data_IF_485151352225
#
_entry.id   IF_485151352225
#
_cell.length_a   1.000
_cell.length_b   1.000
_cell.length_c   1.000
_cell.angle_alpha   90.00
_cell.angle_beta   90.00
_cell.angle_gamma   90.00
#
_symmetry.space_group_name_H-M   'P 1'
#
loop_
_entity.id
_entity.type
_entity.pdbx_description
1 polymer ?
#
# COMPACT_ATOMS: atom_id res chain seq x y z
N UNK A 1 15.33 -5.00 34.90
CA UNK A 1 15.63 -6.14 33.93
C UNK A 1 16.19 -6.07 32.81
N UNK A 2 17.09 -6.93 32.09
CA UNK A 2 17.66 -6.84 30.69
C UNK A 2 15.91 -6.80 29.79
N UNK A 3 15.62 -5.68 29.71
CA UNK A 3 14.88 -5.80 28.05
C UNK A 3 15.43 -6.23 26.68
N UNK A 4 15.04 -7.32 26.51
CA UNK A 4 15.66 -8.22 25.17
C UNK A 4 15.86 -7.04 24.10
N UNK A 5 16.62 -7.02 23.43
CA UNK A 5 16.88 -6.31 22.48
C UNK A 5 16.01 -6.46 20.95
N UNK A 6 15.86 -4.91 20.85
CA UNK A 6 14.59 -4.94 19.64
C UNK A 6 15.63 -6.17 18.07
N UNK A 7 14.60 -7.12 17.55
CA UNK A 7 14.57 -7.36 16.55
C UNK A 7 15.75 -6.87 15.40
N UNK A 8 16.78 -7.17 15.49
CA UNK A 8 17.77 -6.64 14.32
C UNK A 8 17.10 -6.27 12.38
N UNK A 9 16.86 -5.04 12.50
CA UNK A 9 15.99 -4.99 11.07
C UNK A 9 17.37 -5.01 10.37
N UNK A 10 16.95 -6.33 9.46
CA UNK A 10 17.77 -6.54 8.35
C UNK A 10 17.59 -6.79 6.93
N UNK A 11 18.18 -6.16 6.27
CA UNK A 11 18.39 -6.09 4.77
C UNK A 11 17.38 -5.49 3.89
N UNK A 12 17.72 -4.10 3.77
CA UNK A 12 16.98 -3.07 3.18
C UNK A 12 17.47 -2.22 2.26
N UNK A 13 17.42 -1.29 0.85
CA UNK A 13 17.81 -0.92 -0.16
C UNK A 13 17.15 0.66 -0.84
N UNK A 14 18.21 1.69 -0.71
CA UNK A 14 17.78 2.44 -1.63
C UNK A 14 16.39 3.01 -2.56
N UNK A 15 15.76 1.53 -2.25
CA UNK A 15 14.62 1.58 -3.64
C UNK A 15 13.38 1.55 -3.07
N UNK A 16 12.91 1.27 -1.63
CA UNK A 16 11.85 1.15 -1.28
C UNK A 16 11.50 0.14 0.11
N UNK A 17 10.83 0.39 0.39
CA UNK A 17 10.64 -0.79 1.91
C UNK A 17 10.66 -2.69 0.98
N UNK A 18 11.74 -2.75 0.17
CA UNK A 18 11.63 -4.08 -0.70
C UNK A 18 12.56 -4.74 -0.09
N UNK A 19 12.29 -6.29 0.32
CA UNK A 19 14.04 -7.28 0.10
C UNK A 19 14.60 -6.88 -0.82
N UNK A 20 15.95 -7.14 -1.08
CA UNK A 20 17.21 -7.12 -2.20
C UNK A 20 16.39 -7.65 -3.24
N UNK A 21 16.11 -9.09 -3.39
CA UNK A 21 15.14 -9.52 -4.77
C UNK A 21 14.36 -8.61 -5.49
N UNK A 22 13.56 -7.93 -4.68
CA UNK A 22 12.37 -6.99 -5.11
C UNK A 22 12.35 -5.66 -5.85
N UNK A 23 14.08 -5.78 -5.35
CA UNK A 23 13.89 -3.89 -5.35
C UNK A 23 13.75 -3.19 -7.12
N UNK A 24 15.06 -4.13 -7.83
CA UNK A 24 14.84 -3.56 -9.27
C UNK A 24 13.55 -3.50 -10.00
N UNK A 25 12.56 -4.67 -9.05
CA UNK A 25 11.02 -4.93 -10.12
C UNK A 25 10.12 -4.16 -9.55
N UNK A 26 10.37 -3.40 -8.06
CA UNK A 26 9.63 -2.69 -7.18
C UNK A 26 9.81 -1.28 -7.31
N UNK A 27 10.74 -0.92 -8.03
CA UNK A 27 11.36 0.65 -7.89
C UNK A 27 10.11 1.30 -8.38
N UNK A 28 10.16 2.59 -7.30
CA UNK A 28 8.91 3.02 -7.73
C UNK A 28 7.59 3.08 -7.32
N UNK A 29 7.63 2.36 -6.54
CA UNK A 29 6.17 1.63 -6.37
C UNK A 29 6.21 2.28 -4.74
N UNK A 30 5.18 2.54 -3.92
CA UNK A 30 4.72 2.98 -2.74
C UNK A 30 4.03 1.57 -2.61
N UNK A 31 4.12 0.85 -1.25
CA UNK A 31 3.62 -0.50 -0.81
C UNK A 31 2.20 0.62 0.10
N UNK A 32 0.66 0.32 0.29
CA UNK A 32 -0.42 0.90 0.74
C UNK A 32 -1.15 -0.46 1.30
N UNK A 33 -0.87 -0.38 2.75
CA UNK A 33 -1.34 -1.01 3.52
C UNK A 33 -2.80 -1.25 3.59
N UNK A 34 -3.57 -2.48 3.40
CA UNK A 34 -4.64 -2.90 2.49
C UNK A 34 -5.64 -3.54 3.93
N UNK A 35 -4.63 -4.43 4.89
CA UNK A 35 -5.19 -5.61 5.71
C UNK A 35 -4.12 -6.65 6.31
N UNK A 36 -3.97 -6.98 7.33
CA UNK A 36 -2.96 -8.05 7.52
C UNK A 36 -3.23 -9.36 6.30
N UNK A 37 -3.74 -9.07 5.71
CA UNK A 37 -3.53 -10.18 4.35
C UNK A 37 -3.66 -9.49 3.23
N UNK A 38 -3.32 -8.53 3.34
CA UNK A 38 -3.52 -7.97 1.66
C UNK A 38 -2.67 -6.55 2.02
N UNK A 39 -1.73 -6.31 0.53
CA UNK A 39 -0.83 -5.31 0.55
C UNK A 39 -1.15 -4.95 -1.07
N UNK A 40 -1.78 -3.48 -0.95
CA UNK A 40 -1.62 -3.13 -2.57
C UNK A 40 -0.11 -2.19 -3.02
N UNK A 41 0.08 -2.10 -4.03
CA UNK A 41 1.33 -1.32 -4.42
C UNK A 41 1.11 -0.38 -5.41
N UNK A 42 1.28 0.81 -5.38
CA UNK A 42 0.92 1.62 -6.77
C UNK A 42 2.70 2.22 -7.46
N UNK A 43 1.93 1.85 -8.56
CA UNK A 43 3.57 2.15 -9.10
C UNK A 43 3.61 2.86 -10.31
N UNK A 44 3.22 4.51 -9.74
CA UNK A 44 2.94 5.30 -11.09
C UNK A 44 1.57 4.79 -11.08
N UNK A 45 1.75 4.70 -13.01
CA UNK A 45 0.89 4.26 -14.00
C UNK A 45 -0.22 2.96 -13.84
N UNK A 46 0.23 2.59 -12.87
CA UNK A 46 -0.46 0.82 -12.40
C UNK A 46 -0.04 0.72 -10.40
N UNK A 47 -1.48 0.24 -10.43
CA UNK A 47 -1.97 -0.37 -9.31
C UNK A 47 -1.97 -2.11 -8.75
N UNK A 48 -0.94 -2.30 -8.24
CA UNK A 48 -1.06 -3.92 -8.33
C UNK A 48 -1.43 -4.49 -6.69
N UNK A 49 -2.02 -5.35 -6.75
CA UNK A 49 -2.32 -6.18 -5.09
C UNK A 49 -1.88 -7.61 -4.93
N UNK A 50 -2.00 -8.35 -3.78
CA UNK A 50 -1.69 -9.41 -3.29
C UNK A 50 -2.50 -9.33 -2.15
N UNK A 51 -3.45 -10.40 -2.03
CA UNK A 51 -4.10 -10.96 -1.11
C UNK A 51 -3.94 -12.18 -0.86
N UNK A 52 -3.29 -13.45 0.57
CA UNK A 52 -3.64 -14.30 0.80
C UNK A 52 -4.96 -14.73 1.56
N UNK A 53 -5.62 -15.35 1.18
CA UNK A 53 -6.44 -16.11 1.37
C UNK A 53 -6.32 -17.79 1.72
N UNK A 54 -7.24 -17.87 3.11
CA UNK A 54 -7.56 -19.70 3.89
C UNK A 54 -8.70 -20.14 3.26
N UNK A 55 -9.06 -21.28 2.49
CA UNK A 55 -10.52 -21.77 2.92
C UNK A 55 -11.42 -21.27 1.61
N UNK A 56 -10.76 -21.03 0.45
CA UNK A 56 -10.63 -21.13 -0.73
C UNK A 56 -10.11 -21.41 -2.01
N UNK A 57 -10.84 -21.75 -3.02
CA UNK A 57 -9.73 -22.41 -4.03
C UNK A 57 -9.81 -21.05 -4.91
N UNK A 58 -8.67 -21.04 -6.25
CA UNK A 58 -7.89 -20.37 -6.60
C UNK A 58 -9.10 -19.92 -8.17
N UNK A 59 -10.26 -20.25 -8.20
CA UNK A 59 -11.41 -20.09 -8.76
C UNK A 59 -12.24 -19.09 -8.38
N UNK A 60 -12.28 -18.95 -6.58
CA UNK A 60 -13.09 -18.71 -5.73
C UNK A 60 -12.59 -17.18 -5.59
N UNK A 61 -11.23 -17.09 -5.22
CA UNK A 61 -10.39 -16.35 -5.36
C UNK A 61 -10.19 -15.49 -6.33
N UNK A 62 -10.09 -15.95 -7.76
CA UNK A 62 -10.46 -14.73 -8.95
C UNK A 62 -11.51 -14.28 -9.08
N UNK A 63 -13.18 -14.46 -8.90
CA UNK A 63 -14.49 -14.17 -8.25
C UNK A 63 -14.19 -13.10 -7.30
N UNK A 64 -13.66 -13.10 -6.52
CA UNK A 64 -13.36 -11.72 -5.16
C UNK A 64 -12.91 -10.85 -5.70
N UNK A 65 -11.66 -11.40 -6.37
CA UNK A 65 -11.00 -10.58 -7.16
C UNK A 65 -12.10 -9.41 -8.41
N UNK A 66 -12.40 -10.00 -8.91
CA UNK A 66 -13.20 -9.50 -10.06
C UNK A 66 -14.17 -8.56 -8.96
N UNK A 67 -14.73 -8.77 -8.50
CA UNK A 67 -15.87 -7.92 -7.14
C UNK A 67 -15.12 -6.82 -7.14
N UNK A 68 -14.00 -7.49 -6.46
CA UNK A 68 -12.92 -5.73 -6.21
C UNK A 68 -12.58 -4.94 -7.23
N UNK A 69 -12.64 -5.16 -8.74
CA UNK A 69 -12.09 -4.30 -9.60
C UNK A 69 -13.16 -4.37 -9.89
N UNK A 70 -14.74 -4.59 -10.22
CA UNK A 70 -15.98 -4.25 -10.29
C UNK A 70 -16.72 -2.51 -9.31
N UNK A 71 -16.14 -3.22 -8.48
CA UNK A 71 -16.67 -2.20 -6.77
C UNK A 71 -15.96 -0.71 -7.34
N UNK A 72 -14.32 -1.03 -7.93
CA UNK A 72 -13.43 0.33 -7.83
C UNK A 72 -13.66 0.75 -9.40
N UNK A 73 -14.01 -0.02 -10.23
CA UNK A 73 -14.13 0.33 -12.00
C UNK A 73 -15.53 0.58 -12.80
N UNK A 74 -16.73 -0.21 -11.50
CA UNK A 74 -17.94 -0.25 -11.91
C UNK A 74 -18.25 -1.43 -12.55
N UNK A 75 -19.72 -1.77 -13.15
CA UNK A 75 -19.95 -3.35 -13.45
C UNK A 75 -20.05 -3.58 -14.82
N UNK A 76 -19.54 -2.27 -15.76
CA UNK A 76 -19.51 -2.47 -16.94
C UNK A 76 -18.03 -2.28 -17.50
N UNK A 77 -17.39 -3.82 -17.82
CA UNK A 77 -15.89 -4.17 -18.23
C UNK A 77 -16.21 -5.11 -19.23
N UNK A 78 -15.17 -5.15 -20.26
CA UNK A 78 -15.07 -5.68 -21.08
C UNK A 78 -14.17 -6.99 -20.53
N UNK A 79 -14.20 -8.62 -20.67
CA UNK A 79 -14.00 -9.41 -19.56
C UNK A 79 -13.63 -10.96 -20.13
N UNK A 80 -12.01 -11.02 -20.51
CA UNK A 80 -12.03 -12.71 -20.87
C UNK A 80 -11.30 -12.82 -20.00
N UNK A 81 -12.10 -14.52 -20.14
CA UNK A 81 -11.71 -16.08 -18.70
C UNK A 81 -10.51 -16.48 -19.55
N UNK A 82 -9.20 -16.71 -18.81
CA UNK A 82 -8.32 -17.70 -19.51
C UNK A 82 -7.28 -18.19 -18.31
N UNK A 83 -6.19 -18.57 -18.79
CA UNK A 83 -5.16 -18.90 -17.62
C UNK A 83 -3.58 -18.02 -17.75
N UNK A 84 -3.06 -18.34 -16.92
CA UNK A 84 -1.77 -17.49 -16.86
C UNK A 84 -0.78 -18.16 -15.89
N UNK A 85 0.64 -18.43 -16.97
CA UNK A 85 1.61 -18.96 -16.82
C UNK A 85 1.98 -18.60 -15.67
N UNK A 86 2.04 -18.82 -14.50
CA UNK A 86 2.61 -18.51 -13.29
C UNK A 86 3.52 -19.55 -12.45
N UNK A 87 4.38 -19.17 -11.96
CA UNK A 87 5.40 -20.07 -10.76
C UNK A 87 5.06 -21.71 -11.15
N UNK A 88 5.56 -21.58 -13.40
CA UNK A 88 5.49 -22.84 -13.73
C UNK A 88 4.24 -24.27 -13.65
N UNK A 89 2.91 -23.11 -13.56
CA UNK A 89 1.50 -23.59 -13.76
C UNK A 89 1.08 -22.96 -14.48
N UNK A 90 -0.23 -23.42 -15.18
CA UNK A 90 -1.64 -22.82 -15.29
C UNK A 90 -2.15 -22.25 -14.46
N UNK A 91 -2.86 -21.07 -14.34
CA UNK A 91 -3.78 -20.64 -13.43
C UNK A 91 -4.80 -19.96 -13.54
N UNK A 92 -5.84 -19.77 -13.38
CA UNK A 92 -7.06 -19.10 -13.87
C UNK A 92 -7.06 -17.32 -13.52
N UNK A 93 -7.50 -16.90 -14.50
CA UNK A 93 -7.21 -15.22 -14.37
C UNK A 93 -8.60 -15.17 -14.98
N UNK A 94 -8.55 -13.31 -15.24
CA UNK A 94 -9.40 -12.57 -15.84
C UNK A 94 -9.00 -11.19 -16.41
N UNK A 95 -9.09 -11.34 -17.45
CA UNK A 95 -8.30 -10.13 -18.24
C UNK A 95 -9.86 -9.29 -18.61
N UNK A 96 -9.46 -7.91 -17.93
CA UNK A 96 -10.88 -6.94 -17.76
C UNK A 96 -10.01 -5.54 -18.76
N UNK A 97 -10.95 -4.99 -18.98
CA UNK A 97 -10.97 -3.69 -19.61
C UNK A 97 -12.15 -2.71 -19.09
N UNK A 98 -11.75 -1.54 -18.73
CA UNK A 98 -13.25 -0.60 -18.54
C UNK A 98 -12.70 0.43 -20.01
N UNK A 99 -13.60 0.48 -21.01
CA UNK A 99 -14.11 1.09 -22.18
C UNK A 99 -15.19 1.81 -21.96
N UNK A 100 -14.97 3.21 -22.82
CA UNK A 100 -16.35 3.93 -22.76
C UNK A 100 -17.67 2.83 -23.84
N UNK A 101 -17.23 1.95 -24.98
CA UNK A 101 -18.03 1.26 -25.53
C UNK A 101 -17.90 -0.13 -24.90
N UNK A 102 -18.07 -0.93 -24.80
CA UNK A 102 -18.47 -2.68 -24.44
C UNK A 102 -17.72 -3.17 -25.63
N UNK A 103 -18.30 -2.62 -26.68
CA UNK A 103 -17.23 -2.91 -28.25
C UNK A 103 -15.78 -2.86 -28.52
N UNK A 104 -15.07 -2.12 -27.52
CA UNK A 104 -13.84 -1.66 -27.44
C UNK A 104 -13.24 -0.50 -28.53
N UNK A 105 -14.06 -0.24 -29.14
CA UNK A 105 -13.88 0.69 -30.47
C UNK A 105 -13.61 1.96 -30.03
N UNK A 106 -13.73 2.70 -28.77
CA UNK A 106 -13.24 3.63 -27.92
C UNK A 106 -11.87 3.41 -27.07
N UNK A 107 -11.08 4.58 -26.69
CA UNK A 107 -10.03 4.06 -25.80
C UNK A 107 -10.34 3.61 -24.07
N UNK A 108 -9.95 2.84 -24.01
CA UNK A 108 -10.18 1.89 -22.81
C UNK A 108 -9.25 3.02 -21.41
N UNK A 109 -10.17 3.51 -20.79
CA UNK A 109 -9.62 4.54 -19.33
C UNK A 109 -8.47 3.63 -17.88
N UNK A 110 -9.20 1.63 -18.60
CA UNK A 110 -8.38 1.25 -17.31
C UNK A 110 -7.90 -0.29 -17.87
N UNK A 111 -6.87 -1.15 -17.80
CA UNK A 111 -7.42 -2.55 -17.94
C UNK A 111 -6.61 -3.21 -16.85
N UNK A 112 -6.16 -4.36 -17.04
CA UNK A 112 -5.43 -4.97 -16.02
C UNK A 112 -5.79 -6.53 -15.86
N UNK A 113 -5.61 -7.06 -15.01
CA UNK A 113 -5.71 -8.83 -14.70
C UNK A 113 -5.85 -9.32 -13.51
N UNK A 114 -7.05 -10.04 -12.98
CA UNK A 114 -6.98 -10.40 -11.80
C UNK A 114 -6.63 -12.21 -12.22
N UNK A 115 -5.68 -12.94 -10.66
CA UNK A 115 -5.33 -14.37 -10.90
C UNK A 115 -5.38 -14.49 -9.45
N UNK A 116 -5.27 -16.15 -9.45
CA UNK A 116 -5.23 -16.46 -8.14
C UNK A 116 -4.14 -18.12 -8.29
N UNK A 117 -3.11 -17.83 -7.38
CA UNK A 117 -1.89 -19.24 -7.35
C UNK A 117 -1.87 -20.06 -6.37
N UNK A 118 -1.94 -21.30 -6.52
CA UNK A 118 -1.95 -21.85 -4.42
C UNK A 118 -0.76 -22.05 -4.37
N UNK A 119 0.13 -21.31 -3.53
CA UNK A 119 1.22 -21.40 -2.87
C UNK A 119 1.38 -22.65 -2.70
N UNK A 120 2.74 -23.15 -2.35
CA UNK A 120 3.16 -24.83 -1.96
C UNK A 120 2.62 -25.06 -0.42
N UNK A 121 2.82 -23.69 0.22
CA UNK A 121 1.82 -24.13 2.03
C UNK A 121 0.28 -24.32 1.77
N UNK A 122 -0.42 -24.86 0.45
CA UNK A 122 -1.68 -24.46 0.27
C UNK A 122 -2.38 -23.62 0.76
N UNK A 123 -2.23 -22.52 0.85
CA UNK A 123 -2.33 -20.60 0.99
C UNK A 123 -3.28 -20.53 -0.80
N UNK A 124 -4.17 -20.02 -1.09
CA UNK A 124 -4.37 -19.11 -2.03
C UNK A 124 -4.16 -18.26 -1.82
N UNK A 125 -3.15 -17.16 -2.86
CA UNK A 125 -2.63 -16.09 -3.33
C UNK A 125 -3.39 -15.49 -4.67
N UNK A 126 -4.08 -14.42 -3.89
CA UNK A 126 -5.11 -14.03 -5.11
C UNK A 126 -3.88 -12.72 -5.73
N UNK A 127 -4.00 -12.31 -7.50
CA UNK A 127 -3.13 -11.01 -7.62
C UNK A 127 -4.09 -10.67 -8.12
N UNK A 128 -4.24 -9.00 -8.76
CA UNK A 128 -5.01 -8.55 -9.26
C UNK A 128 -4.22 -7.40 -9.84
N UNK A 129 -4.44 -6.48 -10.61
CA UNK A 129 -3.53 -5.66 -11.47
C UNK A 129 -4.58 -4.44 -12.27
N UNK A 130 -4.23 -3.34 -11.69
CA UNK A 130 -4.90 -2.36 -12.77
C UNK A 130 -4.17 -1.05 -13.58
N UNK A 131 -3.61 -1.35 -14.80
CA UNK A 131 -2.88 -0.03 -15.20
C UNK A 131 -4.26 0.79 -16.05
N UNK A 132 -3.45 2.18 -16.12
CA UNK A 132 -4.00 3.38 -16.09
C UNK A 132 -4.13 2.78 -17.85
N UNK A 133 -4.93 3.53 -18.61
CA UNK A 133 -5.47 3.93 -19.66
C UNK A 133 -5.06 2.71 -20.26
N UNK A 134 -5.33 1.81 -19.98
CA UNK A 134 -5.17 0.10 -20.45
C UNK A 134 -3.49 0.23 -21.39
N UNK A 135 -3.02 0.93 -21.22
CA UNK A 135 -1.72 1.10 -21.76
C UNK A 135 -0.66 -0.66 -21.61
N UNK A 136 0.09 -0.74 -23.04
CA UNK A 136 0.19 -2.13 -23.28
C UNK A 136 1.17 -2.08 -22.25
N UNK A 137 2.46 -1.41 -22.09
CA UNK A 137 3.56 -0.80 -21.25
C UNK A 137 3.42 -1.84 -20.05
N UNK A 138 2.46 -1.27 -19.28
CA UNK A 138 1.62 -1.33 -18.18
C UNK A 138 0.97 -2.50 -17.66
N UNK A 139 0.38 -3.22 -18.67
CA UNK A 139 -0.22 -4.44 -18.85
C UNK A 139 0.98 -5.43 -18.31
N UNK A 140 2.16 -5.06 -19.45
CA UNK A 140 3.22 -6.32 -19.10
C UNK A 140 3.97 -6.28 -18.35
N UNK A 141 4.05 -4.83 -17.57
CA UNK A 141 4.37 -5.04 -16.32
C UNK A 141 3.79 -5.08 -15.25
N UNK A 142 2.11 -5.51 -15.29
CA UNK A 142 1.61 -6.26 -13.89
C UNK A 142 1.90 -7.98 -14.03
N UNK A 143 2.28 -8.60 -15.38
CA UNK A 143 2.52 -9.75 -15.55
C UNK A 143 4.07 -10.26 -14.85
N UNK A 144 5.13 -9.22 -14.98
CA UNK A 144 6.37 -8.95 -14.59
C UNK A 144 6.18 -9.26 -13.08
N UNK A 145 5.08 -8.70 -12.37
CA UNK A 145 5.01 -8.10 -11.06
C UNK A 145 4.36 -9.37 -10.18
N UNK A 146 3.30 -9.82 -11.35
CA UNK A 146 2.46 -11.33 -10.71
C UNK A 146 3.11 -12.25 -10.62
N UNK A 147 4.60 -12.07 -11.44
CA UNK A 147 5.59 -13.86 -11.53
C UNK A 147 6.13 -13.71 -10.15
N UNK A 148 6.86 -12.65 -9.97
CA UNK A 148 7.36 -12.94 -8.60
C UNK A 148 6.30 -12.52 -7.21
N UNK A 149 4.89 -12.40 -7.21
CA UNK A 149 4.15 -12.20 -6.36
C UNK A 149 3.75 -13.75 -5.95
N UNK A 150 3.67 -14.15 -7.28
CA UNK A 150 2.79 -15.61 -7.10
C UNK A 150 3.92 -16.70 -6.51
N UNK A 151 5.27 -16.50 -6.66
CA UNK A 151 6.48 -17.38 -6.13
C UNK A 151 6.80 -16.85 -4.77
N UNK A 152 7.30 -15.69 -4.74
CA UNK A 152 8.09 -15.09 -3.57
C UNK A 152 6.62 -14.20 -2.16
N UNK A 153 5.92 -14.15 -2.48
CA UNK A 153 4.82 -13.42 -2.13
C UNK A 153 5.09 -12.06 -1.83
N UNK A 154 5.08 -11.37 -0.64
CA UNK A 154 5.17 -10.34 -0.31
C UNK A 154 6.70 -9.43 -0.18
N UNK A 155 6.81 -8.42 -1.01
CA UNK A 155 8.07 -8.36 -1.51
C UNK A 155 8.72 -7.26 -0.26
N UNK A 156 8.23 -6.73 0.43
CA UNK A 156 8.86 -6.77 1.95
C UNK A 156 9.52 -7.53 2.56
N UNK A 157 9.04 -8.77 2.55
CA UNK A 157 9.69 -10.13 2.91
C UNK A 157 8.91 -10.76 3.99
N UNK A 158 7.87 -10.14 4.62
CA UNK A 158 7.46 -10.23 6.07
C UNK A 158 5.99 -11.02 5.25
N UNK A 159 5.31 -12.17 6.01
CA UNK A 159 4.59 -13.04 5.98
C UNK A 159 3.29 -12.31 6.37
N UNK A 160 2.19 -12.32 4.95
CA UNK A 160 0.90 -11.34 5.38
C UNK A 160 -0.43 -12.27 6.37
N UNK A 161 -0.63 -12.34 7.29
CA UNK A 161 -1.33 -13.59 7.82
C UNK A 161 -1.38 -11.98 9.03
N UNK A 162 -2.67 -12.52 10.23
CA UNK A 162 -3.24 -11.89 10.92
C UNK A 162 -2.49 -12.18 12.27
N UNK A 163 -1.62 -13.48 12.05
CA UNK A 163 -0.50 -13.98 13.30
C UNK A 163 0.09 -13.73 13.12
N UNK A 164 1.17 -12.98 11.83
CA UNK A 164 2.02 -12.36 12.11
C UNK A 164 2.48 -10.97 12.22
N UNK A 165 1.41 -10.44 12.80
CA UNK A 165 1.18 -8.51 12.91
C UNK A 165 2.27 -8.43 14.32
N UNK A 166 3.05 -7.74 14.04
CA UNK A 166 4.13 -7.34 14.68
C UNK A 166 3.13 -6.74 16.26
N UNK A 167 3.48 -6.83 17.23
CA UNK A 167 2.73 -6.29 18.59
C UNK A 167 3.40 -6.13 19.63
N UNK A 168 3.71 -5.17 20.03
CA UNK A 168 3.12 -3.91 19.76
C UNK A 168 3.95 -3.39 18.45
N UNK A 169 2.63 -2.47 17.71
CA UNK A 169 3.05 -1.84 16.33
C UNK A 169 4.43 -0.76 17.33
N UNK A 170 5.75 -0.96 15.70
CA UNK A 170 6.34 0.67 16.24
C UNK A 170 7.13 0.77 14.72
N UNK A 171 7.25 1.95 15.60
CA UNK A 171 8.43 2.79 14.02
C UNK A 171 9.79 2.49 14.44
N UNK A 172 10.83 2.78 13.79
CA UNK A 172 12.19 2.84 14.27
C UNK A 172 12.38 2.38 15.14
N UNK A 173 12.24 4.04 16.06
CA UNK A 173 12.90 4.43 17.24
C UNK A 173 12.09 4.10 18.37
N UNK A 174 10.36 3.80 18.37
CA UNK A 174 9.65 3.80 19.48
C UNK A 174 8.62 2.78 19.34
N UNK A 175 8.15 2.25 20.60
CA UNK A 175 6.82 1.51 20.55
C UNK A 175 5.59 2.73 19.88
N UNK A 176 4.58 2.07 19.32
CA UNK A 176 3.35 2.46 18.95
C UNK A 176 2.14 2.61 20.09
N UNK A 177 1.33 3.01 20.24
CA UNK A 177 0.28 2.95 21.30
C UNK A 177 -1.13 2.52 19.99
N UNK A 178 -1.50 1.81 20.50
CA UNK A 178 -2.97 0.93 19.60
C UNK A 178 -4.44 1.64 20.19
N UNK A 179 -5.10 3.23 19.85
CA UNK A 179 -5.77 3.21 21.05
C UNK A 179 -7.28 2.47 21.39
N UNK A 180 -7.70 2.14 22.10
CA UNK A 180 -8.85 1.49 22.66
C UNK A 180 -9.93 2.18 21.52
N UNK A 181 -10.62 1.40 20.86
CA UNK A 181 -11.21 1.05 19.81
C UNK A 181 -10.74 1.02 18.55
N UNK A 182 -9.29 1.29 18.41
CA UNK A 182 -8.83 0.89 17.08
C UNK A 182 -8.48 -0.18 16.73
N UNK A 183 -8.13 -0.87 15.82
CA UNK A 183 -7.39 -1.73 15.32
C UNK A 183 -6.12 -1.65 14.20
N UNK A 184 -5.66 -2.71 14.66
CA UNK A 184 -4.08 -2.80 13.83
C UNK A 184 -4.61 -3.33 12.82
N UNK A 185 -5.04 -2.89 11.74
CA UNK A 185 -4.93 -3.21 10.41
C UNK A 185 -3.94 -3.75 9.20
N UNK A 186 -2.57 -3.65 9.38
CA UNK A 186 -1.15 -3.78 9.24
C UNK A 186 -0.38 -3.38 10.16
N UNK A 187 0.71 -4.57 10.30
CA UNK A 187 1.54 -4.23 11.50
C UNK A 187 3.27 -5.22 10.62
N UNK A 188 4.24 -4.95 10.34
CA UNK A 188 5.25 -5.75 9.41
C UNK A 188 6.60 -4.78 10.34
N UNK A 189 7.70 -5.45 10.29
CA UNK A 189 8.97 -5.11 10.50
C UNK A 189 8.97 -3.31 9.64
N UNK A 190 8.24 -3.15 8.50
CA UNK A 190 8.40 -2.20 7.52
C UNK A 190 7.86 -1.21 7.17
N UNK A 191 5.81 -1.29 7.76
CA UNK A 191 5.13 -0.75 7.46
C UNK A 191 3.87 -0.90 8.17
N UNK A 192 3.09 -0.29 8.84
CA UNK A 192 1.61 -0.62 9.35
C UNK A 192 0.37 0.43 9.24
N UNK A 193 -0.75 -0.07 9.80
CA UNK A 193 -1.89 0.90 9.79
C UNK A 193 -2.37 0.71 10.82
N UNK A 194 -3.40 1.65 11.80
CA UNK A 194 -3.96 1.89 12.80
C UNK A 194 -5.13 2.10 12.13
N UNK A 195 -6.21 2.27 12.28
CA UNK A 195 -7.82 2.29 11.78
C UNK A 195 -8.26 1.89 12.87
N UNK A 196 -9.20 3.84 13.29
CA UNK A 196 -10.30 3.89 14.01
C UNK A 196 -11.43 4.23 13.50
N UNK A 197 -12.67 4.59 14.15
CA UNK A 197 -13.65 4.57 13.43
C UNK A 197 -14.09 6.00 12.58
N UNK A 198 -13.21 7.03 13.02
CA UNK A 198 -13.04 8.30 12.60
C UNK A 198 -11.69 8.77 11.66
N UNK A 199 -10.75 7.96 12.15
CA UNK A 199 -9.39 8.14 11.94
C UNK A 199 -8.59 7.07 11.54
N UNK A 200 -7.34 7.31 10.84
CA UNK A 200 -6.22 6.24 10.04
C UNK A 200 -4.72 6.82 10.15
N UNK A 201 -4.10 6.29 11.37
CA UNK A 201 -2.62 6.37 11.31
C UNK A 201 -1.88 5.31 10.33
N UNK A 202 -0.69 5.44 9.38
CA UNK A 202 -0.07 4.51 8.88
C UNK A 202 1.60 5.26 8.26
N UNK A 203 2.18 3.74 8.60
CA UNK A 203 3.42 3.94 8.19
C UNK A 203 4.52 3.11 7.26
N UNK A 204 5.55 3.90 6.77
CA UNK A 204 6.29 3.17 5.85
C UNK A 204 8.09 3.45 6.06
N UNK A 205 8.95 2.48 6.29
CA UNK A 205 10.05 2.29 7.23
C UNK A 205 10.69 1.74 5.69
N UNK A 206 11.96 2.82 5.25
CA UNK A 206 13.18 2.50 4.07
C UNK A 206 14.12 2.82 4.92
N UNK A 207 14.87 2.15 4.41
CA UNK A 207 16.51 1.91 4.84
C UNK A 207 17.38 0.91 3.91
N UNK A 208 18.66 1.73 3.69
CA UNK A 208 19.65 2.83 4.25
C UNK A 208 19.21 3.60 3.69
N UNK A 209 19.01 4.88 4.45
CA UNK A 209 18.76 5.95 4.19
C UNK A 209 20.41 6.41 3.67
N UNK A 210 21.00 7.08 2.22
CA UNK A 210 22.21 7.93 2.45
C UNK A 210 22.12 9.19 2.92
N UNK A 211 22.63 9.64 4.02
CA UNK A 211 22.85 10.37 4.98
C UNK A 211 23.57 11.40 3.46
N UNK A 212 22.66 12.74 3.50
CA UNK A 212 22.51 13.71 2.55
C UNK A 212 21.87 13.37 1.27
N UNK A 213 20.79 12.41 0.86
CA UNK A 213 20.46 12.06 -0.38
C UNK A 213 18.67 12.60 -0.74
N UNK A 214 18.89 12.89 -1.76
CA UNK A 214 17.80 13.36 -1.86
C UNK A 214 16.54 12.27 -2.04
N UNK A 215 16.64 11.30 -1.56
CA UNK A 215 15.71 9.88 -0.88
C UNK A 215 14.76 10.14 -0.99
N UNK A 216 14.63 10.49 0.77
CA UNK A 216 13.58 10.44 1.46
C UNK A 216 12.58 11.65 1.17
N UNK A 217 13.13 12.98 0.44
CA UNK A 217 12.41 13.89 0.01
C UNK A 217 11.38 13.42 -0.92
N UNK A 218 11.94 13.16 -2.08
CA UNK A 218 11.56 12.33 -2.91
C UNK A 218 10.05 11.09 -3.24
N UNK A 219 10.47 9.42 -2.52
CA UNK A 219 9.99 9.24 -1.98
C UNK A 219 8.69 9.85 -0.85
N UNK A 220 8.76 10.54 -0.18
CA UNK A 220 8.09 11.47 0.55
C UNK A 220 7.12 12.49 -0.54
N UNK A 221 7.20 12.94 -0.89
CA UNK A 221 6.60 13.80 -2.15
C UNK A 221 5.73 13.15 -3.19
N UNK A 222 6.42 11.57 -3.87
CA UNK A 222 5.73 10.67 -4.65
C UNK A 222 4.74 9.75 -3.44
N UNK A 223 4.79 9.43 -2.16
CA UNK A 223 4.08 9.26 -1.38
C UNK A 223 2.47 9.70 -0.82
N UNK A 224 3.22 11.12 -0.85
CA UNK A 224 1.82 11.77 -1.07
C UNK A 224 1.27 12.13 -2.09
N UNK A 225 1.46 12.48 -3.20
CA UNK A 225 1.22 12.55 -4.21
C UNK A 225 -0.11 11.27 -4.32
N UNK A 226 0.84 10.09 -4.63
CA UNK A 226 -0.18 8.78 -4.58
C UNK A 226 -0.96 8.68 -4.10
N UNK A 227 -1.24 8.72 -2.44
CA UNK A 227 -2.18 9.09 -1.45
C UNK A 227 -3.52 9.92 -2.03
N UNK A 228 -3.28 11.41 -2.34
CA UNK A 228 -3.80 12.35 -2.80
C UNK A 228 -4.62 12.29 -3.81
N UNK A 229 -3.81 11.22 -5.04
CA UNK A 229 -4.57 10.73 -6.40
C UNK A 229 -5.89 9.94 -5.80
N UNK A 230 -5.68 9.07 -4.93
CA UNK A 230 -6.29 7.74 -4.38
C UNK A 230 -7.07 8.14 -3.85
N UNK A 231 -7.74 9.76 -3.35
CA UNK A 231 -8.52 9.86 -2.77
C UNK A 231 -9.81 11.40 -3.35
N UNK A 232 -10.43 10.49 -4.28
CA UNK A 232 -11.65 11.73 -5.10
C UNK A 232 -11.95 13.04 -4.40
N UNK A 233 -11.87 13.91 -5.17
CA UNK A 233 -12.62 15.38 -4.75
C UNK A 233 -11.58 16.11 -3.31
N UNK A 234 -9.97 15.16 -3.28
CA UNK A 234 -9.23 15.58 -2.24
C UNK A 234 -8.95 17.30 -3.18
N UNK A 235 -8.61 17.79 -2.19
CA UNK A 235 -8.18 19.54 -2.06
C UNK A 235 -7.07 19.89 -2.67
N UNK A 236 -6.45 21.09 -3.22
CA UNK A 236 -4.86 20.95 -3.41
C UNK A 236 -4.16 20.55 -2.58
N UNK A 237 -3.30 20.31 -2.24
CA UNK A 237 -2.23 20.10 -1.65
C UNK A 237 -0.96 21.33 -1.16
N UNK A 238 -1.36 21.60 0.19
CA UNK A 238 -0.75 22.44 1.07
C UNK A 238 0.47 21.72 1.60
N UNK A 239 1.72 22.53 1.23
CA UNK A 239 2.85 22.67 2.08
C UNK A 239 3.36 23.25 3.04
N UNK A 240 3.98 22.52 4.18
CA UNK A 240 4.07 23.54 5.04
C UNK A 240 5.16 22.92 6.06
N UNK A 241 5.92 23.60 6.61
CA UNK A 241 6.88 23.39 8.23
C UNK A 241 6.30 22.59 8.94
N UNK A 242 6.80 21.13 9.63
CA UNK A 242 6.01 20.61 10.64
C UNK A 242 7.41 19.58 10.98
N UNK A 243 7.23 19.26 12.24
CA UNK A 243 8.14 17.76 12.73
C UNK A 243 7.32 16.71 12.26
N UNK A 244 7.95 15.76 12.03
CA UNK A 244 8.04 14.43 12.21
C UNK A 244 8.55 13.50 13.21
N UNK A 245 8.03 13.45 13.73
CA UNK A 245 9.36 12.35 15.64
C UNK A 245 10.12 13.17 15.82
N UNK A 246 9.98 14.48 15.73
CA UNK A 246 10.72 15.37 16.60
C UNK A 246 11.25 16.19 15.61
N UNK A 247 11.82 15.47 13.95
CA UNK A 247 12.84 16.72 13.55
C UNK A 247 12.15 16.98 12.59
N UNK A 248 12.86 18.04 12.05
CA UNK A 248 12.25 19.09 11.17
C UNK A 248 12.04 18.76 9.89
N UNK A 249 10.76 18.95 8.71
CA UNK A 249 10.94 18.45 7.78
C UNK A 249 9.41 19.16 6.99
N UNK A 250 9.33 18.67 6.12
CA UNK A 250 8.31 19.55 4.94
C UNK A 250 7.16 18.43 4.95
N UNK A 251 6.00 18.76 5.50
CA UNK A 251 4.42 17.95 5.94
C UNK A 251 4.11 18.37 4.46
N UNK A 252 3.00 17.76 3.89
CA UNK A 252 2.30 17.77 2.72
C UNK A 252 0.76 17.66 3.70
N UNK A 253 -0.38 18.74 3.61
CA UNK A 253 -1.86 18.69 4.12
C UNK A 253 -2.76 18.80 2.77
N UNK A 254 -3.49 18.25 3.10
CA UNK A 254 -4.96 18.56 1.89
C UNK A 254 -6.39 17.85 3.18
N UNK A 255 -7.38 18.36 2.19
CA UNK A 255 -8.63 17.53 2.88
C UNK A 255 -9.22 16.55 1.43
N UNK A 256 -10.08 15.42 2.11
CA UNK A 256 -10.84 15.42 1.10
C UNK A 256 -12.27 14.71 1.84
N UNK A 257 -13.03 14.19 0.76
CA UNK A 257 -14.11 13.23 1.56
C UNK A 257 -13.87 12.18 2.10
N UNK A 258 -14.50 11.76 3.34
CA UNK A 258 -14.69 10.85 3.63
C UNK A 258 -15.44 9.76 2.97
N UNK A 259 -14.69 8.54 3.01
CA UNK A 259 -15.04 7.91 2.33
C UNK A 259 -16.40 7.20 2.97
N UNK A 260 -16.78 7.18 3.93
CA UNK A 260 -18.02 6.46 4.86
C UNK A 260 -19.01 7.36 5.59
N UNK A 261 -19.13 8.64 4.49
CA UNK A 261 -19.74 9.37 4.72
C UNK A 261 -19.88 10.24 5.97
N UNK A 262 -19.17 11.32 6.08
CA UNK A 262 -18.72 11.66 7.89
C UNK A 262 -18.25 12.92 7.42
N UNK A 263 -18.71 13.73 6.40
CA UNK A 263 -17.64 14.85 6.05
C UNK A 263 -16.36 14.65 5.81
N UNK A 264 -15.77 15.91 5.21
CA UNK A 264 -14.31 16.24 5.30
C UNK A 264 -13.18 15.16 6.62
N UNK A 265 -12.56 14.95 5.86
CA UNK A 265 -11.00 14.65 6.42
C UNK A 265 -10.11 15.08 6.16
N UNK A 266 -8.99 15.81 7.30
CA UNK A 266 -7.67 16.31 7.14
C UNK A 266 -7.41 15.23 6.79
N UNK A 267 -5.79 15.37 6.02
CA UNK A 267 -4.94 14.29 5.55
C UNK A 267 -3.51 15.16 5.98
N UNK A 268 -2.31 14.28 7.18
CA UNK A 268 -1.34 14.93 6.85
C UNK A 268 -0.16 13.66 6.70
N UNK A 269 0.81 13.65 5.68
CA UNK A 269 1.64 13.30 5.65
C UNK A 269 2.82 13.39 5.98
N UNK A 270 4.17 13.39 5.85
CA UNK A 270 4.98 13.49 5.99
C UNK A 270 6.45 12.19 6.28
N UNK A 271 7.96 13.17 6.02
CA UNK A 271 8.61 11.95 6.15
C UNK A 271 10.21 12.65 6.29
N UNK A 272 11.60 11.66 7.24
CA UNK A 272 12.18 11.93 7.68
C UNK A 272 13.24 11.09 7.55
N UNK A 273 14.39 11.43 7.75
CA UNK A 273 15.17 10.40 8.01
C UNK A 273 16.25 10.74 9.75
N UNK A 274 16.59 9.45 10.24
CA UNK A 274 17.38 9.15 10.98
C UNK A 274 18.07 8.03 11.09
N UNK A 275 19.54 8.32 11.22
CA UNK A 275 20.40 7.10 11.89
C UNK A 275 20.64 5.75 10.19
N UNK A 276 20.08 6.33 9.04
CA UNK A 276 20.15 5.57 7.97
C UNK A 276 19.06 4.79 8.27
N UNK A 277 17.96 5.12 7.95
CA UNK A 277 16.54 5.03 7.92
C UNK A 277 15.68 6.12 8.00
N UNK A 278 14.43 5.70 7.30
CA UNK A 278 13.58 6.84 6.63
C UNK A 278 11.98 5.78 7.31
N UNK A 279 11.94 7.45 7.75
CA UNK A 279 10.01 7.03 7.73
C UNK A 279 8.95 7.73 6.36
N UNK A 280 8.29 7.55 6.31
CA UNK A 280 6.37 8.31 6.02
C UNK A 280 5.53 7.37 7.14
N UNK A 281 5.33 8.88 7.21
CA UNK A 281 4.15 8.83 8.34
C UNK A 281 2.55 9.71 7.43
N UNK A 282 1.58 8.76 7.48
CA UNK A 282 0.71 9.78 7.17
C UNK A 282 -0.60 9.46 8.10
N UNK A 283 -1.43 10.61 8.61
CA UNK A 283 -2.63 10.12 9.38
C UNK A 283 -3.51 10.74 8.54
N UNK A 284 -4.79 10.27 8.26
CA UNK A 284 -6.29 10.80 8.32
C UNK A 284 -7.17 11.05 9.25
N UNK A 285 -7.97 12.18 9.74
CA UNK A 285 -8.69 12.32 10.92
C UNK A 285 -9.64 13.79 10.34
N UNK A 286 -10.97 13.43 11.16
CA UNK A 286 -11.67 14.34 11.37
C UNK A 286 -11.49 15.77 11.04
N UNK A 287 -11.77 16.76 10.53
CA UNK A 287 -11.03 18.61 10.58
C UNK A 287 -11.15 19.31 12.02
N UNK A 288 -12.33 18.30 12.71
CA UNK A 288 -12.92 19.24 13.82
C UNK A 288 -11.78 18.36 14.91
N UNK A 289 -11.12 17.25 14.71
CA UNK A 289 -10.38 16.69 15.67
C UNK A 289 -8.99 17.18 15.52
N UNK A 290 -8.72 18.29 15.31
CA UNK A 290 -7.38 19.12 15.58
C UNK A 290 -7.39 19.67 17.22
N UNK A 291 -6.05 19.31 17.53
CA UNK A 291 -5.09 19.44 17.58
C UNK A 291 -4.88 17.70 17.27
N UNK A 292 -3.55 16.95 17.13
CA UNK A 292 -3.67 15.68 16.38
C UNK A 292 -4.46 14.68 17.04
N UNK A 293 -5.59 13.69 16.87
CA UNK A 293 -5.76 12.61 17.50
C UNK A 293 -4.86 11.56 18.43
N UNK A 294 -5.26 10.77 19.50
CA UNK A 294 -4.37 9.92 19.84
C UNK A 294 -3.85 8.92 19.02
N UNK A 295 -4.84 8.69 17.93
CA UNK A 295 -4.48 7.84 16.64
C UNK A 295 -3.14 8.01 15.77
N UNK A 296 -3.08 9.13 15.85
CA UNK A 296 -1.69 9.75 14.88
C UNK A 296 -0.80 9.96 16.03
N UNK A 297 -1.03 8.85 17.05
CA UNK A 297 0.52 8.59 17.78
C UNK A 297 1.28 9.32 18.36
N UNK A 298 0.72 10.67 18.19
CA UNK A 298 2.03 12.06 18.67
C UNK A 298 3.13 12.14 17.69
N UNK A 299 2.79 11.79 16.64
CA UNK A 299 3.90 11.54 15.13
C UNK A 299 4.14 13.04 14.50
N UNK A 300 3.33 13.55 14.54
CA UNK A 300 3.18 15.13 13.73
C UNK A 300 2.67 16.18 14.96
N UNK A 301 3.95 17.19 14.22
CA UNK A 301 3.76 18.90 15.18
C UNK A 301 3.62 19.70 14.38
N UNK A 302 3.15 21.10 14.14
CA UNK A 302 3.22 21.98 13.53
C UNK A 302 4.20 22.84 13.84
N UNK A 303 4.97 23.28 12.81
CA UNK A 303 5.94 24.79 13.76
C UNK A 303 5.33 26.06 12.90
#
# INVERSE_FOLDING_TARGET
>A
MPVAPAVPVVGSTPVGPFVAEAQALFDGCVPVPSSATSRTYRCGGLSVWLEEMTDVGEAQAVETGHARVRSRLGLRLTEVTGELPLAGRSHPSLRFAKCAGLKGEEPCRAGGYVTAVTTSAGRVRQLGCVARDNARADLGRCLELFAYLSTKGNPEGDALSPSSLITPPFLPWRVLGVPEGCQLADSTTRAGRIRCDTSTFSWSVFQPVQPGSAHVGRWRDQSAEELHDALPGASPVEVLDCYVEGVATRCARFTAPSPDGGGDVVVWTGGVDWQGQGLFAACSFPARAFPFPASCNGVFAPR
#
